data_IF_574710284899
#
_entry.id   IF_574710284899
#
_cell.length_a   1.000
_cell.length_b   1.000
_cell.length_c   1.000
_cell.angle_alpha   90.00
_cell.angle_beta   90.00
_cell.angle_gamma   90.00
#
_symmetry.space_group_name_H-M   'P 1'
#
loop_
_entity.id
_entity.type
_entity.pdbx_description
1 polymer ?
#
# COMPACT_ATOMS: atom_id res chain seq x y z
N UNK A 1 8.62 -69.65 38.97
CA UNK A 1 8.22 -68.86 40.07
C UNK A 1 9.29 -67.91 40.30
N UNK A 2 8.37 -66.66 40.00
CA UNK A 2 7.03 -66.00 40.64
C UNK A 2 7.32 -64.54 39.98
N UNK A 3 6.21 -64.52 39.91
CA UNK A 3 5.23 -62.83 40.53
C UNK A 3 5.43 -61.55 39.66
N UNK A 4 4.41 -61.11 39.15
CA UNK A 4 3.89 -59.60 38.84
C UNK A 4 2.98 -59.79 40.03
N UNK A 5 2.70 -58.51 40.54
CA UNK A 5 3.07 -57.23 40.32
C UNK A 5 3.38 -55.78 41.09
N UNK A 6 3.35 -54.54 40.62
CA UNK A 6 2.68 -53.47 41.49
C UNK A 6 3.50 -52.55 41.59
N UNK A 7 2.85 -51.48 40.38
CA UNK A 7 2.28 -49.97 40.93
C UNK A 7 3.81 -48.84 42.00
N UNK A 8 4.24 -48.22 41.82
CA UNK A 8 4.60 -47.56 42.64
C UNK A 8 4.31 -45.78 41.95
N UNK A 9 3.50 -44.92 42.37
CA UNK A 9 3.03 -43.27 41.57
C UNK A 9 4.10 -42.96 42.19
N UNK A 10 4.37 -41.58 41.36
CA UNK A 10 4.73 -40.15 42.54
C UNK A 10 5.74 -39.14 41.54
N UNK A 11 5.70 -38.87 40.70
CA UNK A 11 6.51 -37.99 40.06
C UNK A 11 5.82 -36.68 39.92
N UNK A 12 5.85 -35.72 41.01
CA UNK A 12 5.31 -34.57 40.83
C UNK A 12 5.57 -33.19 39.28
N UNK A 13 5.16 -33.33 38.31
CA UNK A 13 5.69 -32.84 37.56
C UNK A 13 5.30 -31.18 37.76
N UNK A 14 6.17 -30.42 38.11
CA UNK A 14 6.24 -29.02 38.42
C UNK A 14 5.48 -28.07 36.76
N UNK A 15 4.64 -27.48 37.12
CA UNK A 15 4.31 -26.98 35.58
C UNK A 15 5.48 -25.95 35.66
N UNK A 16 6.17 -26.16 34.44
CA UNK A 16 7.13 -25.22 33.63
C UNK A 16 6.11 -24.26 33.40
N UNK A 17 6.64 -22.58 34.20
CA UNK A 17 5.66 -21.45 33.37
C UNK A 17 6.25 -21.22 32.25
N UNK A 18 6.08 -21.86 31.00
CA UNK A 18 6.94 -21.81 29.46
C UNK A 18 6.05 -20.46 29.09
N UNK A 19 6.72 -19.22 28.85
CA UNK A 19 6.10 -18.98 27.58
C UNK A 19 4.72 -17.88 27.09
N UNK A 20 4.03 -16.94 28.06
CA UNK A 20 3.20 -16.12 27.39
C UNK A 20 3.19 -14.67 28.17
N UNK A 21 4.63 -14.06 27.79
CA UNK A 21 5.25 -12.68 28.26
C UNK A 21 6.34 -12.52 27.66
N UNK A 22 6.70 -12.46 26.50
CA UNK A 22 7.23 -12.18 25.20
C UNK A 22 6.40 -11.97 24.23
N UNK A 23 5.42 -12.32 23.89
CA UNK A 23 4.73 -11.95 22.28
C UNK A 23 3.20 -11.31 22.57
N UNK A 24 3.26 -10.76 23.94
CA UNK A 24 1.99 -9.82 24.33
C UNK A 24 2.21 -8.66 24.26
N UNK A 25 3.56 -8.09 24.09
CA UNK A 25 4.71 -6.77 23.52
C UNK A 25 4.74 -6.43 21.91
N UNK A 26 3.68 -6.83 21.39
CA UNK A 26 3.84 -6.27 19.94
C UNK A 26 3.42 -4.45 20.52
N UNK A 27 4.47 -3.89 20.37
CA UNK A 27 4.93 -2.17 20.98
C UNK A 27 3.38 -1.30 20.15
N UNK A 28 2.34 -1.69 20.68
CA UNK A 28 1.43 -0.78 20.07
C UNK A 28 1.49 0.71 20.69
N UNK A 29 1.93 1.25 19.45
CA UNK A 29 2.64 2.28 19.31
C UNK A 29 1.99 3.52 20.38
N UNK A 30 2.03 4.28 21.29
CA UNK A 30 0.99 5.00 21.62
C UNK A 30 0.05 6.06 20.99
N UNK A 31 -1.37 6.10 21.39
CA UNK A 31 -1.92 7.22 20.65
C UNK A 31 -0.73 8.59 20.55
N UNK A 32 -0.55 9.06 21.39
CA UNK A 32 0.40 9.61 21.62
C UNK A 32 2.01 9.44 21.09
N UNK A 33 2.36 9.46 19.79
CA UNK A 33 3.82 9.26 19.18
C UNK A 33 3.91 10.57 18.02
N UNK A 34 4.97 10.73 17.94
CA UNK A 34 5.55 12.11 17.36
C UNK A 34 4.94 12.15 16.06
N UNK A 35 4.83 11.37 15.39
CA UNK A 35 3.80 11.68 13.91
C UNK A 35 2.35 11.83 13.95
N UNK A 36 1.84 10.87 15.22
CA UNK A 36 0.21 11.45 15.67
C UNK A 36 0.05 13.47 15.84
N UNK A 37 1.65 13.64 16.58
CA UNK A 37 1.29 14.96 17.15
C UNK A 37 1.30 15.62 16.04
N UNK A 38 2.38 15.14 14.96
CA UNK A 38 2.48 16.14 13.80
C UNK A 38 0.82 16.53 13.20
N UNK A 39 0.61 14.85 13.05
CA UNK A 39 -1.07 14.90 12.11
C UNK A 39 -1.58 16.18 13.03
N UNK A 40 -1.61 16.43 14.08
CA UNK A 40 -3.12 16.69 14.68
C UNK A 40 -2.44 18.14 14.41
N UNK A 41 -1.15 19.17 14.64
CA UNK A 41 -0.67 20.16 14.11
C UNK A 41 -0.47 20.56 13.10
N UNK A 42 -1.01 19.66 12.04
CA UNK A 42 -0.70 20.42 10.51
C UNK A 42 -2.54 20.03 10.76
N UNK A 43 -3.56 19.51 10.96
CA UNK A 43 -4.88 19.98 11.10
C UNK A 43 -5.32 20.74 11.97
N UNK A 44 -4.47 21.56 13.09
CA UNK A 44 -4.79 23.10 13.06
C UNK A 44 -3.84 23.72 12.27
N UNK A 45 -2.95 23.94 11.77
CA UNK A 45 -2.37 24.79 10.93
C UNK A 45 -3.40 25.39 9.42
N UNK A 46 -4.78 24.14 9.21
CA UNK A 46 -5.43 24.62 7.97
C UNK A 46 -6.14 26.22 8.66
N UNK A 47 -6.35 25.92 9.37
CA UNK A 47 -7.63 27.25 10.33
C UNK A 47 -6.67 28.29 10.53
N UNK A 48 -5.69 28.33 10.68
CA UNK A 48 -4.40 29.14 11.01
C UNK A 48 -4.08 30.01 9.35
N UNK A 49 -3.88 29.23 8.76
CA UNK A 49 -3.48 29.32 7.56
C UNK A 49 -4.37 29.81 6.44
N UNK A 50 -5.53 29.22 7.03
CA UNK A 50 -7.29 30.34 6.30
C UNK A 50 -7.18 31.77 6.67
N UNK A 51 -6.63 31.86 7.71
CA UNK A 51 -7.15 33.11 8.74
C UNK A 51 -5.99 33.65 7.93
N UNK A 52 -4.96 33.21 7.60
CA UNK A 52 -3.28 34.03 7.37
C UNK A 52 -3.84 35.08 6.15
N UNK A 53 -4.42 33.34 5.12
CA UNK A 53 -4.72 33.88 3.99
C UNK A 53 -5.98 35.20 3.86
N UNK A 54 -7.05 35.18 4.49
CA UNK A 54 -8.02 36.10 4.41
C UNK A 54 -7.74 37.21 5.55
N UNK A 55 -6.77 37.39 6.09
CA UNK A 55 -5.97 38.56 6.80
C UNK A 55 -5.49 39.79 5.77
N UNK A 56 -6.20 40.75 6.43
CA UNK A 56 -6.17 42.39 5.22
C UNK A 56 -6.86 42.21 3.98
N UNK A 57 -7.39 41.42 3.67
CA UNK A 57 -8.51 41.88 2.68
C UNK A 57 -7.92 40.44 1.56
N UNK A 58 -7.05 39.51 2.26
CA UNK A 58 -6.38 38.41 1.33
C UNK A 58 -5.37 38.95 0.07
N UNK A 59 -4.88 40.32 -0.27
CA UNK A 59 -3.52 40.64 -0.61
C UNK A 59 -2.49 41.11 -0.21
N UNK A 60 -2.33 41.30 1.10
CA UNK A 60 -1.80 42.11 2.00
C UNK A 60 0.03 41.03 2.23
N UNK A 61 1.24 41.42 1.43
CA UNK A 61 2.34 40.85 1.20
C UNK A 61 2.83 39.82 2.35
N UNK A 62 2.70 40.31 3.46
CA UNK A 62 3.13 40.09 4.87
C UNK A 62 1.67 38.85 5.72
N UNK A 63 1.09 39.36 5.26
CA UNK A 63 0.20 38.38 5.59
C UNK A 63 0.11 36.91 4.93
N UNK A 64 0.35 37.43 3.74
CA UNK A 64 0.44 36.33 2.34
C UNK A 64 2.32 35.34 2.67
N UNK A 65 3.05 35.95 3.04
CA UNK A 65 4.41 35.63 3.41
C UNK A 65 4.42 34.85 4.49
N UNK A 66 3.43 35.06 5.46
CA UNK A 66 3.02 34.16 6.80
C UNK A 66 2.43 32.98 6.74
N UNK A 67 0.96 33.30 5.17
CA UNK A 67 0.07 31.96 5.18
C UNK A 67 1.22 30.82 4.19
N UNK A 68 2.12 31.71 3.27
CA UNK A 68 3.13 30.49 2.55
C UNK A 68 3.96 29.91 3.75
N UNK A 69 4.62 30.49 4.91
CA UNK A 69 5.42 30.13 5.65
C UNK A 69 4.68 28.73 6.21
N UNK A 70 3.25 29.16 6.98
CA UNK A 70 2.14 27.86 7.58
C UNK A 70 1.95 27.15 6.34
N UNK A 71 1.72 27.06 5.26
CA UNK A 71 1.62 25.90 3.96
C UNK A 71 3.06 25.22 3.68
N UNK A 72 4.21 26.02 3.61
CA UNK A 72 5.22 25.09 3.66
C UNK A 72 5.73 24.19 4.60
N UNK A 73 5.48 24.70 5.93
CA UNK A 73 5.82 24.21 6.87
C UNK A 73 4.67 22.59 7.47
N UNK A 74 3.97 22.86 6.92
CA UNK A 74 2.44 21.71 6.80
C UNK A 74 3.05 20.86 5.91
N UNK A 75 3.53 21.29 4.18
CA UNK A 75 3.65 20.90 3.12
C UNK A 75 4.94 19.67 3.69
N UNK A 76 6.21 20.69 4.56
CA UNK A 76 7.25 19.77 4.57
C UNK A 76 7.00 18.62 5.86
N UNK A 77 6.63 19.10 7.12
CA UNK A 77 6.08 18.13 7.95
C UNK A 77 5.64 16.87 7.39
N UNK A 78 4.89 16.97 6.86
CA UNK A 78 3.98 15.60 5.71
C UNK A 78 4.60 14.96 4.85
N UNK A 79 6.16 15.17 4.61
CA UNK A 79 7.15 14.45 3.41
C UNK A 79 7.81 13.71 5.15
N UNK A 80 8.16 14.44 6.26
CA UNK A 80 8.71 14.08 7.56
C UNK A 80 8.42 12.94 8.27
N UNK A 81 6.83 13.17 8.17
CA UNK A 81 6.29 12.40 9.16
C UNK A 81 5.85 10.73 8.62
N UNK A 82 5.30 11.00 6.99
CA UNK A 82 5.51 9.84 6.49
C UNK A 82 6.14 8.59 6.20
N UNK A 83 7.64 9.49 6.25
CA UNK A 83 8.74 8.97 6.23
C UNK A 83 9.20 8.39 7.92
N UNK A 84 9.21 9.22 8.41
CA UNK A 84 9.41 8.47 10.41
C UNK A 84 8.25 7.35 10.79
N UNK A 85 6.79 7.71 10.64
CA UNK A 85 6.24 6.91 10.76
C UNK A 85 6.34 5.00 9.99
N UNK A 86 6.59 5.31 8.79
CA UNK A 86 6.93 3.79 8.15
C UNK A 86 8.60 3.05 8.87
N UNK A 87 8.97 4.07 8.92
CA UNK A 87 11.04 3.92 9.37
C UNK A 87 10.77 3.41 10.90
N UNK A 88 10.25 3.70 11.75
CA UNK A 88 9.95 3.17 13.11
C UNK A 88 8.56 2.62 13.74
N UNK A 89 7.80 2.23 12.60
CA UNK A 89 6.67 1.14 12.67
C UNK A 89 5.56 1.77 13.70
N UNK A 90 5.55 3.29 14.08
CA UNK A 90 4.24 4.08 14.45
C UNK A 90 3.07 4.24 14.26
N UNK A 91 2.61 3.15 13.70
CA UNK A 91 1.20 3.05 13.15
C UNK A 91 0.56 2.63 13.84
N UNK A 92 -0.98 3.95 14.38
CA UNK A 92 -1.55 3.74 15.05
C UNK A 92 -3.40 3.72 13.93
N UNK A 93 -4.03 3.81 14.87
CA UNK A 93 -5.88 3.16 14.04
C UNK A 93 -6.22 4.81 14.01
N UNK A 94 -5.93 5.67 14.45
CA UNK A 94 -6.30 6.96 14.30
C UNK A 94 -5.41 8.17 13.37
N UNK A 95 -3.95 7.31 13.23
CA UNK A 95 -3.28 8.21 12.17
C UNK A 95 -3.44 7.38 10.84
N UNK A 96 -3.60 6.17 10.81
CA UNK A 96 -4.91 5.64 9.39
C UNK A 96 -5.45 6.31 9.14
N UNK A 97 -6.71 7.15 9.65
CA UNK A 97 -7.55 8.13 9.19
C UNK A 97 -7.69 9.39 9.27
N UNK A 98 -6.61 9.82 10.20
CA UNK A 98 -6.44 11.39 10.02
C UNK A 98 -5.49 11.90 8.71
N UNK A 99 -4.37 10.85 8.79
CA UNK A 99 -3.38 11.34 7.71
C UNK A 99 -4.07 11.53 6.42
N UNK A 100 -4.99 10.64 6.01
CA UNK A 100 -5.26 11.03 4.39
C UNK A 100 -6.21 12.32 4.33
N UNK A 101 -6.85 12.49 5.37
CA UNK A 101 -7.65 13.75 5.88
C UNK A 101 -6.96 14.88 5.55
N UNK A 102 -5.51 14.80 7.24
CA UNK A 102 -4.97 16.24 7.27
C UNK A 102 -4.17 16.43 5.43
N UNK A 103 -3.67 15.20 5.21
CA UNK A 103 -2.96 15.44 3.83
C UNK A 103 -3.04 16.11 2.41
N UNK A 104 -4.81 16.00 2.87
CA UNK A 104 -5.60 17.36 1.52
C UNK A 104 -6.18 18.28 2.37
N UNK A 105 -6.36 18.29 3.58
CA UNK A 105 -6.85 19.67 4.44
C UNK A 105 -6.13 21.12 3.73
N UNK A 106 -4.63 20.65 3.84
CA UNK A 106 -3.63 22.34 3.73
C UNK A 106 -4.45 22.22 2.24
N UNK A 107 -3.57 21.58 1.43
CA UNK A 107 -3.44 21.57 -0.09
C UNK A 107 -4.81 22.04 -1.00
N UNK A 108 -6.04 21.90 0.11
CA UNK A 108 -7.57 21.78 -0.54
C UNK A 108 -8.03 23.26 -0.07
N UNK A 109 -7.62 23.70 1.16
CA UNK A 109 -7.64 24.89 1.86
C UNK A 109 -7.01 26.33 0.83
N UNK A 110 -5.99 25.77 0.83
CA UNK A 110 -5.15 26.42 -0.31
C UNK A 110 -5.89 26.82 -1.60
N UNK A 111 -5.78 25.90 -2.43
CA UNK A 111 -6.66 26.46 -3.92
C UNK A 111 -8.28 26.77 -3.67
N UNK A 112 -9.36 26.56 -2.49
CA UNK A 112 -10.44 26.99 -2.14
C UNK A 112 -9.93 28.54 -1.47
N UNK A 113 -9.28 28.73 -0.18
CA UNK A 113 -8.43 30.45 -0.56
C UNK A 113 -8.39 31.04 -2.05
N UNK A 114 -7.43 30.48 -3.08
CA UNK A 114 -7.32 31.26 -3.80
C UNK A 114 -8.01 31.44 -5.02
N UNK A 115 -9.19 30.65 -5.23
CA UNK A 115 -10.15 30.91 -5.83
C UNK A 115 -11.20 31.74 -5.56
N UNK A 116 -11.18 31.90 -3.98
CA UNK A 116 -12.69 32.32 -3.25
C UNK A 116 -11.48 33.68 -3.61
N UNK A 117 -10.26 34.49 -3.61
CA UNK A 117 -9.54 35.73 -3.63
C UNK A 117 -9.42 35.38 -5.26
N UNK A 118 -10.06 34.71 -5.99
CA UNK A 118 -10.44 35.31 -7.55
C UNK A 118 -9.19 34.91 -8.34
N UNK A 119 -8.10 34.69 -7.91
CA UNK A 119 -6.58 34.29 -8.39
C UNK A 119 -6.88 32.85 -8.92
N UNK A 120 -7.30 32.29 -8.57
CA UNK A 120 -7.89 30.49 -9.37
C UNK A 120 -8.75 30.35 -10.27
N UNK A 121 -8.85 29.62 -11.21
CA UNK A 121 -10.04 29.67 -11.92
C UNK A 121 -10.94 28.79 -11.25
N UNK A 122 -11.91 28.49 -10.77
CA UNK A 122 -12.93 27.69 -9.93
C UNK A 122 -12.71 26.02 -10.54
N UNK A 123 -12.95 25.94 -12.12
CA UNK A 123 -12.59 24.72 -12.69
C UNK A 123 -11.04 24.21 -12.27
N UNK A 124 -10.50 24.99 -12.50
CA UNK A 124 -9.12 24.63 -11.49
C UNK A 124 -9.13 23.79 -10.38
N UNK A 125 -9.60 24.68 -9.31
CA UNK A 125 -9.94 23.93 -7.97
C UNK A 125 -10.58 22.57 -7.86
N UNK A 126 -11.96 22.93 -8.38
CA UNK A 126 -12.93 21.30 -8.93
C UNK A 126 -11.80 20.08 -9.69
N UNK A 127 -11.16 20.25 -10.79
CA UNK A 127 -10.50 19.39 -11.86
C UNK A 127 -9.47 18.57 -10.57
N UNK A 128 -8.66 19.47 -9.41
CA UNK A 128 -7.57 18.94 -8.56
C UNK A 128 -8.45 18.55 -7.49
N UNK A 129 -9.21 19.05 -6.80
CA UNK A 129 -10.05 18.39 -5.47
C UNK A 129 -10.56 17.18 -6.10
N UNK A 130 -11.27 17.22 -7.23
CA UNK A 130 -12.52 16.02 -7.62
C UNK A 130 -11.59 15.11 -7.86
N UNK A 131 -10.82 15.45 -8.24
CA UNK A 131 -9.23 13.93 -8.72
C UNK A 131 -8.82 13.21 -7.64
N UNK A 132 -8.32 14.65 -6.63
CA UNK A 132 -7.37 14.23 -5.00
C UNK A 132 -8.24 13.26 -4.11
N UNK A 133 -9.61 13.79 -4.19
CA UNK A 133 -10.99 12.82 -3.72
C UNK A 133 -11.34 11.63 -4.55
N UNK A 134 -11.74 11.50 -5.51
CA UNK A 134 -12.13 10.41 -6.29
C UNK A 134 -10.67 9.45 -6.15
N UNK A 135 -9.91 9.54 -6.21
CA UNK A 135 -8.63 8.35 -6.16
C UNK A 135 -8.94 7.90 -4.87
N UNK A 136 -8.96 8.84 -4.26
CA UNK A 136 -8.84 8.10 -2.79
C UNK A 136 -9.80 7.49 -2.72
N UNK A 137 -10.88 7.60 -3.28
CA UNK A 137 -12.14 6.88 -2.70
C UNK A 137 -12.47 5.83 -3.74
N UNK A 138 -11.58 5.76 -5.16
CA UNK A 138 -11.91 4.53 -5.74
C UNK A 138 -10.45 3.70 -5.16
N UNK A 139 -9.37 4.14 -4.45
CA UNK A 139 -8.32 3.04 -3.79
C UNK A 139 -8.67 2.60 -2.48
N UNK A 140 -10.16 2.84 -1.58
CA UNK A 140 -10.69 2.00 -1.15
C UNK A 140 -12.11 0.97 -1.57
N UNK A 141 -12.68 1.26 -2.61
CA UNK A 141 -13.24 1.07 -3.06
C UNK A 141 -12.66 -0.66 -3.90
N UNK A 142 -11.37 -0.65 -4.22
CA UNK A 142 -10.46 -1.93 -5.11
C UNK A 142 -9.83 -2.24 -3.89
N UNK A 143 -9.65 -1.67 -2.98
CA UNK A 143 -8.80 -3.13 -1.95
C UNK A 143 -8.87 -3.82 -1.73
N UNK A 144 -10.41 -4.03 -1.89
CA UNK A 144 -10.94 -5.95 -1.65
C UNK A 144 -10.61 -6.24 -3.05
N UNK A 145 -10.31 -6.02 -4.05
CA UNK A 145 -9.83 -6.79 -5.24
C UNK A 145 -8.17 -6.93 -5.25
N UNK A 146 -7.24 -6.16 -4.67
CA UNK A 146 -5.61 -6.07 -4.73
C UNK A 146 -5.68 -4.70 -4.16
N UNK A 147 -4.25 -4.80 -3.86
CA UNK A 147 -3.16 -3.36 -3.74
C UNK A 147 -2.78 -2.77 -5.07
N UNK A 148 -3.28 -1.60 -5.17
CA UNK A 148 -2.61 -1.18 -6.51
C UNK A 148 -1.19 -0.20 -6.31
N UNK A 149 -0.49 -0.53 -7.27
CA UNK A 149 1.23 -0.46 -6.44
C UNK A 149 1.33 1.29 -7.17
N UNK A 150 1.90 1.80 -6.18
CA UNK A 150 2.00 3.64 -6.38
C UNK A 150 2.57 3.92 -7.67
N UNK A 151 2.47 4.52 -8.38
CA UNK A 151 3.05 5.04 -9.80
C UNK A 151 4.00 6.43 -9.46
N UNK A 152 5.31 6.26 -9.87
CA UNK A 152 6.26 7.56 -10.28
C UNK A 152 5.89 9.07 -10.69
N UNK A 153 4.67 8.80 -11.02
CA UNK A 153 4.03 10.21 -11.85
C UNK A 153 2.78 10.73 -10.46
N UNK A 154 2.55 10.06 -9.61
CA UNK A 154 1.98 10.15 -7.99
C UNK A 154 3.18 11.21 -7.19
N UNK A 155 4.54 11.54 -7.44
CA UNK A 155 5.31 12.34 -6.95
C UNK A 155 5.65 13.50 -7.57
N UNK A 156 5.86 12.75 -8.96
CA UNK A 156 6.35 14.35 -9.36
C UNK A 156 4.60 15.28 -9.53
N UNK A 157 3.68 15.02 -9.56
CA UNK A 157 2.27 15.58 -9.30
C UNK A 157 2.66 16.35 -7.84
N UNK A 158 2.58 15.82 -6.96
CA UNK A 158 2.48 16.48 -5.78
C UNK A 158 3.47 17.71 -5.65
N UNK A 159 4.79 17.31 -6.03
CA UNK A 159 6.03 18.06 -6.41
C UNK A 159 5.05 19.40 -6.49
N UNK A 160 4.71 19.03 -8.45
CA UNK A 160 4.65 20.33 -8.84
C UNK A 160 3.49 20.93 -8.58
N UNK A 161 2.29 20.43 -8.10
CA UNK A 161 1.32 21.10 -7.49
C UNK A 161 1.58 21.74 -6.41
N UNK A 162 2.33 21.41 -5.27
CA UNK A 162 3.20 21.90 -4.28
C UNK A 162 3.55 23.31 -4.31
N UNK A 163 4.79 23.24 -5.31
CA UNK A 163 5.58 24.16 -5.97
C UNK A 163 4.21 25.53 -6.40
N UNK A 164 3.29 24.76 -7.33
CA UNK A 164 2.79 25.62 -7.97
C UNK A 164 1.99 26.45 -7.12
N UNK A 165 1.24 25.79 -6.06
CA UNK A 165 0.22 26.70 -5.18
C UNK A 165 1.00 27.31 -3.87
N UNK A 166 2.22 26.89 -4.02
CA UNK A 166 2.70 27.86 -3.15
C UNK A 166 3.79 29.03 -4.22
N UNK A 167 3.77 28.84 -5.23
CA UNK A 167 3.68 30.30 -5.84
C UNK A 167 2.96 31.07 -5.83
N UNK A 168 1.47 30.54 -5.73
CA UNK A 168 -0.16 31.49 -5.88
C UNK A 168 -0.34 31.84 -4.79
N UNK A 169 0.19 31.60 -3.26
CA UNK A 169 -0.16 31.55 -2.00
C UNK A 169 1.08 32.85 -1.63
N UNK A 170 2.47 33.14 -2.04
CA UNK A 170 3.45 33.81 -2.00
C UNK A 170 2.92 34.87 -2.99
N UNK A 171 2.87 36.30 -2.55
CA UNK A 171 2.24 37.42 -4.00
C UNK A 171 3.63 37.84 -4.47
N UNK A 172 3.77 37.34 -5.83
CA UNK A 172 4.73 36.85 -6.64
C UNK A 172 4.64 38.12 -7.47
N UNK A 173 5.68 39.23 -7.36
CA UNK A 173 5.82 40.11 -8.81
C UNK A 173 6.93 39.71 -10.04
N UNK A 174 6.15 40.16 -11.12
CA UNK A 174 6.90 40.17 -12.27
C UNK A 174 6.95 38.86 -12.75
N UNK A 175 7.88 38.12 -13.65
CA UNK A 175 8.15 36.97 -14.29
C UNK A 175 8.14 35.87 -13.75
N UNK A 176 8.34 35.60 -12.59
CA UNK A 176 7.49 34.65 -11.70
C UNK A 176 6.04 34.54 -11.36
N UNK A 177 5.43 35.52 -11.14
CA UNK A 177 4.06 35.71 -12.05
C UNK A 177 3.44 35.28 -12.73
N UNK A 178 4.19 34.85 -13.77
CA UNK A 178 3.94 34.51 -15.35
C UNK A 178 4.42 32.95 -15.18
N UNK A 179 5.30 33.07 -14.45
CA UNK A 179 5.84 31.18 -14.17
C UNK A 179 5.17 30.48 -13.38
N UNK A 180 4.31 30.89 -12.03
CA UNK A 180 3.22 30.57 -11.58
C UNK A 180 2.16 29.66 -11.62
N UNK A 181 1.60 30.51 -13.19
CA UNK A 181 0.72 29.76 -14.31
C UNK A 181 1.00 28.88 -14.93
N UNK A 182 2.39 28.58 -15.21
CA UNK A 182 2.49 27.51 -16.59
C UNK A 182 3.01 25.91 -15.40
N UNK A 183 3.54 26.59 -14.25
CA UNK A 183 3.90 25.47 -13.30
C UNK A 183 2.59 25.14 -12.87
N UNK A 184 1.44 25.76 -12.62
CA UNK A 184 -0.19 25.20 -12.06
C UNK A 184 -0.74 24.56 -13.62
N UNK A 185 -0.64 25.09 -14.55
CA UNK A 185 -1.01 24.23 -15.85
C UNK A 185 -0.16 22.87 -16.13
N UNK A 186 0.71 22.81 -15.84
CA UNK A 186 1.71 21.60 -15.51
C UNK A 186 1.03 20.78 -14.47
N UNK A 187 0.82 21.39 -13.27
CA UNK A 187 0.28 20.43 -12.30
C UNK A 187 -1.29 19.66 -12.09
N UNK A 188 -1.75 20.56 -13.28
CA UNK A 188 -3.10 20.15 -14.14
C UNK A 188 -3.30 19.16 -14.74
N UNK A 189 -2.06 19.30 -15.92
CA UNK A 189 -2.02 18.45 -16.62
C UNK A 189 -1.36 17.28 -16.13
N UNK A 190 -0.43 17.18 -14.97
CA UNK A 190 0.11 16.03 -14.58
C UNK A 190 -1.25 15.05 -13.74
N UNK A 191 -2.08 16.49 -12.59
CA UNK A 191 -3.15 16.24 -12.38
C UNK A 191 -4.01 14.99 -12.75
N UNK A 192 -4.77 15.32 -14.03
CA UNK A 192 -5.34 14.50 -15.31
C UNK A 192 -4.77 13.49 -15.89
N UNK A 193 -3.77 13.50 -16.25
CA UNK A 193 -2.80 12.38 -17.02
C UNK A 193 -2.41 11.43 -15.34
N UNK A 194 -2.52 11.40 -14.28
CA UNK A 194 -1.92 10.56 -13.01
C UNK A 194 -3.63 10.01 -12.62
N UNK A 195 -4.46 10.60 -12.89
CA UNK A 195 -6.10 10.46 -12.31
C UNK A 195 -6.20 8.90 -13.08
N UNK A 196 -6.09 9.66 -14.60
CA UNK A 196 -6.64 8.54 -16.15
C UNK A 196 -5.88 7.13 -15.87
N UNK A 197 -4.69 7.58 -15.21
CA UNK A 197 -3.62 5.99 -15.11
C UNK A 197 -4.40 5.11 -13.67
N UNK A 198 -4.38 6.06 -12.63
CA UNK A 198 -5.19 5.11 -11.40
C UNK A 198 -6.46 4.71 -12.26
N UNK A 199 -7.59 5.03 -12.63
CA UNK A 199 -8.75 4.87 -12.98
C UNK A 199 -8.76 3.39 -13.84
N UNK A 200 -7.39 3.43 -14.66
CA UNK A 200 -7.30 2.65 -15.83
C UNK A 200 -7.32 1.28 -15.40
N UNK A 201 -6.00 1.63 -14.15
CA UNK A 201 -5.43 0.34 -12.97
C UNK A 201 -6.14 -0.06 -12.20
N UNK A 202 -6.92 0.49 -11.60
CA UNK A 202 -8.50 0.22 -10.86
C UNK A 202 -9.46 -0.84 -11.87
N UNK A 203 -9.69 -0.47 -13.03
CA UNK A 203 -10.93 -1.19 -13.93
C UNK A 203 -9.83 -2.61 -14.07
N UNK A 204 -8.59 -2.44 -14.47
CA UNK A 204 -7.91 -3.62 -14.64
C UNK A 204 -7.82 -4.67 -13.56
N UNK A 205 -7.40 -4.25 -12.75
CA UNK A 205 -7.84 -4.62 -11.39
C UNK A 205 -9.13 -5.39 -10.34
N UNK A 206 -10.55 -4.67 -11.09
CA UNK A 206 -11.48 -5.71 -10.98
C UNK A 206 -11.73 -6.52 -12.10
N UNK A 207 -11.20 -6.19 -13.03
CA UNK A 207 -11.80 -7.26 -13.90
C UNK A 207 -10.68 -8.70 -13.26
N UNK A 208 -9.84 -8.70 -13.12
CA UNK A 208 -8.95 -10.12 -12.99
C UNK A 208 -9.12 -10.44 -11.73
N UNK A 209 -10.10 -9.54 -10.76
CA UNK A 209 -10.35 -10.17 -9.45
C UNK A 209 -11.96 -10.64 -9.39
N UNK A 210 -12.74 -10.38 -10.58
CA UNK A 210 -13.85 -11.32 -10.60
C UNK A 210 -13.71 -12.15 -11.35
N UNK A 211 -12.61 -12.78 -12.50
CA UNK A 211 -12.14 -13.55 -13.25
C UNK A 211 -11.51 -14.71 -12.18
N UNK A 212 -11.02 -14.62 -11.50
CA UNK A 212 -10.91 -15.41 -10.13
C UNK A 212 -11.72 -15.74 -9.30
N UNK A 213 -12.83 -14.81 -9.22
CA UNK A 213 -13.82 -15.54 -8.32
C UNK A 213 -14.72 -16.39 -9.10
N UNK A 214 -14.89 -16.18 -9.99
CA UNK A 214 -15.88 -17.13 -11.54
C UNK A 214 -14.92 -18.29 -11.38
N UNK A 215 -14.04 -18.55 -11.84
CA UNK A 215 -12.67 -19.96 -11.54
C UNK A 215 -13.00 -20.62 -10.61
N UNK A 216 -12.65 -19.83 -9.27
CA UNK A 216 -13.13 -20.40 -8.04
C UNK A 216 -14.45 -21.41 -8.29
N UNK A 217 -15.47 -20.19 -8.31
CA UNK A 217 -17.06 -20.88 -8.55
C UNK A 217 -16.68 -22.34 -9.05
N UNK A 218 -16.72 -22.21 -10.31
CA UNK A 218 -16.49 -23.31 -11.27
C UNK A 218 -15.95 -24.52 -10.74
N UNK A 219 -14.25 -24.33 -10.94
CA UNK A 219 -14.01 -25.54 -9.61
C UNK A 219 -14.32 -25.96 -8.90
N UNK A 220 -14.80 -25.35 -7.68
CA UNK A 220 -15.77 -25.61 -6.25
C UNK A 220 -16.90 -26.58 -6.88
N UNK A 221 -17.59 -26.19 -7.69
CA UNK A 221 -18.84 -26.80 -8.47
C UNK A 221 -18.49 -28.05 -9.13
N UNK A 222 -17.39 -28.21 -9.86
CA UNK A 222 -16.67 -29.52 -10.08
C UNK A 222 -16.15 -30.30 -9.26
N UNK A 223 -15.81 -29.73 -8.00
CA UNK A 223 -15.51 -30.54 -7.33
C UNK A 223 -16.07 -31.08 -6.32
N UNK A 224 -17.19 -30.89 -6.72
CA UNK A 224 -18.69 -30.81 -5.60
C UNK A 224 -19.31 -31.94 -6.14
N UNK A 225 -19.52 -31.88 -7.32
CA UNK A 225 -20.26 -32.54 -8.30
C UNK A 225 -19.35 -34.14 -8.41
N UNK A 226 -18.19 -33.99 -8.90
CA UNK A 226 -16.88 -35.62 -8.90
C UNK A 226 -17.34 -35.95 -7.33
N UNK A 227 -16.97 -35.28 -6.42
CA UNK A 227 -17.57 -36.24 -4.91
C UNK A 227 -18.59 -36.84 -4.56
N UNK A 228 -19.72 -35.90 -4.86
CA UNK A 228 -21.19 -36.55 -4.78
C UNK A 228 -21.44 -37.74 -6.16
N UNK A 229 -20.84 -37.80 -7.05
CA UNK A 229 -20.61 -39.02 -7.98
C UNK A 229 -19.59 -40.18 -7.14
N UNK A 230 -18.52 -39.76 -6.72
CA UNK A 230 -17.70 -40.91 -5.83
C UNK A 230 -18.90 -41.05 -4.73
N UNK A 231 -19.30 -40.78 -4.04
CA UNK A 231 -19.63 -41.48 -2.53
C UNK A 231 -21.47 -42.07 -3.41
N UNK A 232 -21.94 -42.07 -4.46
CA UNK A 232 -22.93 -42.33 -4.86
C UNK A 232 -22.69 -44.01 -5.37
N UNK A 233 -21.59 -43.76 -6.27
CA UNK A 233 -20.80 -45.17 -6.56
C UNK A 233 -20.82 -45.93 -5.70
N UNK A 234 -19.91 -45.90 -4.45
CA UNK A 234 -19.70 -45.94 -3.13
C UNK A 234 -20.94 -46.39 -2.18
N UNK A 235 -21.89 -46.26 -2.76
CA UNK A 235 -22.91 -46.64 -2.17
C UNK A 235 -23.96 -47.63 -3.01
N UNK A 236 -23.77 -47.95 -3.89
CA UNK A 236 -24.33 -48.79 -5.00
C UNK A 236 -23.40 -50.49 -5.13
N UNK A 237 -22.19 -50.30 -4.30
CA UNK A 237 -21.55 -51.62 -4.93
C UNK A 237 -21.70 -52.82 -3.18
N UNK A 238 -22.73 -52.37 -2.32
CA UNK A 238 -22.95 -53.09 -1.58
C UNK A 238 -24.14 -54.19 -1.67
N UNK A 239 -24.22 -55.48 -2.36
CA UNK A 239 -25.28 -56.60 -1.63
C UNK A 239 -24.45 -57.67 -1.71
N UNK A 240 -24.68 -58.68 -0.38
CA UNK A 240 -23.84 -59.79 0.09
C UNK A 240 -24.64 -60.94 -0.39
N UNK A 241 -23.51 -61.79 -1.04
CA UNK A 241 -23.68 -63.43 -1.33
C UNK A 241 -22.59 -64.20 -1.20
N UNK A 242 -22.63 -65.01 0.01
CA UNK A 242 -21.78 -66.03 0.12
C UNK A 242 -21.04 -66.94 -1.02
N UNK A 243 -20.47 -67.58 -0.59
CA UNK A 243 -19.33 -69.22 -0.92
C UNK A 243 -17.87 -69.00 -1.24
N UNK A 244 -17.73 -69.39 0.20
CA UNK A 244 -16.61 -70.13 0.29
C UNK A 244 -15.14 -70.80 -0.56
N UNK A 245 -13.89 -70.53 0.06
CA UNK A 245 -12.94 -71.56 -0.07
C UNK A 245 -12.47 -71.73 -1.04
N UNK A 246 -10.75 -71.71 -0.89
CA UNK A 246 -9.21 -72.34 -1.44
C UNK A 246 -8.22 -71.63 -0.89
N UNK A 247 -7.70 -72.14 -0.21
CA UNK A 247 -6.33 -71.88 0.26
C UNK A 247 -5.42 -72.84 -0.72
N UNK A 248 -4.09 -72.94 -0.79
CA UNK A 248 -3.10 -71.80 -0.78
C UNK A 248 -2.21 -71.45 -1.38
N UNK A 249 -0.85 -70.31 -1.58
CA UNK A 249 0.32 -70.70 -2.42
C UNK A 249 0.80 -69.44 -2.63
N UNK A 250 2.39 -68.99 -2.58
CA UNK A 250 2.83 -67.97 -2.81
C UNK A 250 3.21 -67.14 -1.96
N UNK A 251 4.96 -67.00 -1.52
CA UNK A 251 5.93 -66.17 -0.32
C UNK A 251 5.92 -65.30 -1.07
N UNK A 252 6.25 -64.01 -0.45
CA UNK A 252 7.63 -63.18 -0.36
C UNK A 252 7.17 -61.83 -0.26
N UNK A 253 7.35 -61.22 0.44
CA UNK A 253 8.07 -60.03 1.40
C UNK A 253 8.72 -58.84 0.67
N UNK A 254 8.59 -58.05 1.45
CA UNK A 254 9.24 -56.52 1.41
C UNK A 254 8.49 -55.73 0.61
N UNK A 255 8.34 -54.35 1.03
CA UNK A 255 8.85 -52.93 0.71
C UNK A 255 7.53 -52.10 0.92
N UNK A 256 8.08 -50.87 2.13
CA UNK A 256 7.25 -50.11 2.36
C UNK A 256 7.87 -48.90 1.53
N UNK A 257 7.29 -47.74 1.67
CA UNK A 257 6.84 -46.53 1.98
C UNK A 257 8.75 -45.53 1.44
N UNK A 258 8.78 -44.83 0.87
CA UNK A 258 9.65 -43.33 1.20
C UNK A 258 10.04 -42.33 -0.17
N UNK A 259 9.08 -41.15 0.37
CA UNK A 259 9.82 -39.72 -0.42
C UNK A 259 10.66 -39.35 -0.26
N UNK A 260 11.49 -38.70 -1.26
CA UNK A 260 11.89 -37.72 -1.32
C UNK A 260 12.38 -36.75 -2.59
N UNK A 261 12.18 -35.52 -2.85
CA UNK A 261 12.93 -34.98 -3.69
C UNK A 261 13.16 -35.16 -5.33
N UNK A 262 12.79 -34.29 -6.20
CA UNK A 262 13.10 -33.21 -7.41
C UNK A 262 13.62 -31.81 -7.03
N UNK A 263 14.32 -31.42 -6.49
CA UNK A 263 15.01 -30.26 -6.25
C UNK A 263 15.81 -29.82 -7.57
N UNK A 264 15.68 -28.63 -8.47
CA UNK A 264 16.20 -27.81 -9.27
C UNK A 264 16.73 -28.07 -10.46
N UNK A 265 15.44 -27.56 -11.80
CA UNK A 265 16.09 -27.49 -13.05
C UNK A 265 14.84 -26.35 -13.13
N UNK A 266 15.84 -24.94 -13.30
CA UNK A 266 15.20 -24.11 -14.05
C UNK A 266 15.54 -22.77 -13.72
N UNK A 267 17.07 -22.12 -13.15
CA UNK A 267 17.50 -21.05 -13.08
C UNK A 267 18.83 -21.19 -13.49
N UNK A 268 19.16 -20.95 -14.41
CA UNK A 268 20.69 -20.42 -15.37
C UNK A 268 20.26 -20.17 -16.97
N UNK A 269 19.82 -18.99 -17.40
CA UNK A 269 20.27 -18.33 -18.47
C UNK A 269 19.55 -17.07 -18.04
N UNK A 270 20.37 -15.53 -17.67
CA UNK A 270 20.77 -14.64 -18.19
C UNK A 270 21.82 -13.93 -17.25
N UNK A 271 22.53 -14.36 -17.27
CA UNK A 271 23.99 -13.45 -16.02
C UNK A 271 25.19 -13.50 -17.27
N UNK A 272 25.61 -13.29 -18.05
CA UNK A 272 26.62 -13.11 -19.17
C UNK A 272 26.85 -11.98 -20.07
N UNK A 273 26.84 -10.80 -19.90
CA UNK A 273 27.29 -9.85 -20.62
C UNK A 273 27.96 -8.74 -20.31
N UNK A 274 28.90 -8.67 -19.45
CA UNK A 274 29.97 -7.53 -18.76
C UNK A 274 31.04 -7.95 -19.25
N UNK A 275 32.16 -7.55 -19.80
CA UNK A 275 33.49 -6.83 -19.74
C UNK A 275 34.39 -7.60 -20.96
N UNK A 276 34.76 -6.90 -21.49
CA UNK A 276 35.52 -6.51 -22.23
C UNK A 276 35.75 -5.58 -23.15
N UNK A 277 36.31 -4.15 -22.84
CA UNK A 277 37.44 -3.46 -23.87
C UNK A 277 37.32 -2.34 -23.25
N UNK A 278 38.85 -2.57 -22.00
CA UNK A 278 39.04 -0.72 -22.25
C UNK A 278 40.20 -0.44 -22.57
N UNK A 279 40.76 0.77 -22.19
CA UNK A 279 41.90 1.47 -23.08
C UNK A 279 42.03 2.51 -23.22
N UNK A 280 41.97 3.35 -22.65
CA UNK A 280 43.33 4.39 -23.06
C UNK A 280 42.80 5.30 -24.45
N UNK A 281 43.54 7.27 -23.71
CA UNK A 281 43.96 7.71 -24.03
C UNK A 281 43.67 9.08 -24.22
N UNK A 282 44.36 10.12 -23.84
CA UNK A 282 44.44 11.41 -24.09
C UNK A 282 43.79 12.59 -24.87
N UNK A 283 43.26 13.58 -24.18
CA UNK A 283 43.79 14.33 -23.65
C UNK A 283 44.41 15.53 -25.35
N UNK A 284 43.53 16.59 -24.52
CA UNK A 284 43.45 18.08 -25.57
C UNK A 284 42.71 18.67 -25.58
N UNK A 285 43.13 20.01 -24.86
CA UNK A 285 42.52 20.93 -24.85
C UNK A 285 43.72 22.31 -25.00
N UNK A 286 43.01 23.47 -25.53
CA UNK A 286 42.83 24.06 -26.77
C UNK A 286 44.28 24.93 -27.95
N UNK A 287 44.38 25.74 -28.48
CA UNK A 287 43.72 27.02 -28.10
C UNK A 287 43.00 27.79 -29.49
N UNK A 288 42.28 29.14 -28.98
CA UNK A 288 42.31 30.77 -29.12
C UNK A 288 41.62 31.25 -28.93
#
# INVERSE_FOLDING_TARGET
MTGVPASATGGSGRPVPGGKLGAAAVAQASVWNVANLLTVIRLLLVPGFIALMLAGGGYDPAWRSLAWAAFAIAMITDLFDGHLARTYGLVTDFGKIADPIADKAIMGAALICLSALGELPWWVTCVILGRELGVTLLRFLVIRYGVIPASRGGKLKTLAQGVAVGMYVLALTGPLASLRFWVMALAVVLTVATGLDYVNRAVVLRQRGLRRKRAERTTGAAGTAGSAEAAGAASAGESPELAEAGEPGGAREYGAAGVVAAEAAGARHHAADAGALGGERRGEEPPR
#
